data_IF_770694431846
#
_entry.id   IF_770694431846
#
_cell.length_a   1.000
_cell.length_b   1.000
_cell.length_c   1.000
_cell.angle_alpha   90.00
_cell.angle_beta   90.00
_cell.angle_gamma   90.00
#
_symmetry.space_group_name_H-M   'P 1'
#
loop_
_entity.id
_entity.type
_entity.pdbx_description
1 polymer ?
#
# COMPACT_ATOMS: atom_id res chain seq x y z
N UNK A 1 -36.93 24.34 -5.94
CA UNK A 1 -37.29 23.01 -5.19
C UNK A 1 -37.39 22.24 -6.35
N UNK A 2 -36.02 21.34 -6.32
CA UNK A 2 -35.95 20.13 -5.61
C UNK A 2 -34.68 19.55 -5.26
N UNK A 3 -33.82 19.88 -3.92
CA UNK A 3 -33.00 19.00 -3.35
C UNK A 3 -33.73 17.45 -3.37
N UNK A 4 -33.78 16.48 -4.23
CA UNK A 4 -33.55 14.94 -3.99
C UNK A 4 -32.23 14.35 -3.15
N UNK A 5 -32.67 14.18 -2.24
CA UNK A 5 -31.53 14.05 -1.26
C UNK A 5 -30.93 12.44 -1.69
N UNK A 6 -29.70 12.08 -2.28
CA UNK A 6 -29.41 10.62 -2.55
C UNK A 6 -28.58 10.05 -1.35
N UNK A 7 -29.74 9.59 -0.42
CA UNK A 7 -29.55 8.01 0.74
C UNK A 7 -28.65 7.57 -0.32
N UNK A 8 -27.69 7.13 0.61
CA UNK A 8 -26.44 6.00 0.13
C UNK A 8 -27.18 4.68 -0.38
N UNK A 9 -28.34 4.51 -1.32
CA UNK A 9 -27.76 3.53 -2.09
C UNK A 9 -27.00 2.92 -2.81
N UNK A 10 -25.56 2.33 -2.12
CA UNK A 10 -24.76 1.51 -2.40
C UNK A 10 -24.97 1.52 -4.20
N UNK A 11 -23.93 2.59 -4.62
CA UNK A 11 -23.93 2.46 -6.34
C UNK A 11 -23.28 1.45 -7.01
N UNK A 12 -23.96 0.96 -8.18
CA UNK A 12 -23.66 -0.47 -8.77
C UNK A 12 -22.43 0.12 -9.67
N UNK A 13 -21.61 -0.95 -9.93
CA UNK A 13 -20.44 -0.82 -11.06
C UNK A 13 -21.37 -0.86 -12.43
N UNK A 14 -20.94 0.59 -12.67
CA UNK A 14 -21.20 1.06 -14.44
C UNK A 14 -20.77 -0.16 -15.54
N UNK A 15 -19.33 -0.76 -15.16
CA UNK A 15 -19.63 -2.53 -15.92
C UNK A 15 -19.74 -3.30 -15.59
N UNK A 16 -20.19 -3.87 -14.29
CA UNK A 16 -20.92 -5.38 -14.45
C UNK A 16 -21.60 -5.59 -13.30
N UNK A 17 -22.49 -4.42 -13.15
CA UNK A 17 -23.39 -4.52 -12.21
C UNK A 17 -23.17 -4.69 -10.66
N UNK A 18 -21.98 -5.51 -10.17
CA UNK A 18 -21.59 -5.59 -8.77
C UNK A 18 -21.69 -4.12 -8.12
N UNK A 19 -21.43 -4.50 -6.46
CA UNK A 19 -21.51 -3.86 -5.70
C UNK A 19 -20.58 -2.50 -6.06
N UNK A 20 -20.54 -1.58 -6.07
CA UNK A 20 -19.55 -0.66 -6.46
C UNK A 20 -18.55 -0.15 -5.08
N UNK A 21 -17.85 0.04 -5.16
CA UNK A 21 -16.88 0.70 -4.17
C UNK A 21 -15.97 2.46 -4.06
N UNK A 22 -16.80 2.45 -5.17
CA UNK A 22 -16.97 4.34 -5.39
C UNK A 22 -16.03 4.31 -6.71
N UNK A 23 -15.94 5.95 -6.68
CA UNK A 23 -15.67 6.13 -8.26
C UNK A 23 -13.78 5.57 -8.68
N UNK A 24 -13.95 5.25 -9.94
CA UNK A 24 -12.45 4.77 -10.17
C UNK A 24 -12.00 5.12 -11.55
N UNK A 25 -10.63 5.64 -11.66
CA UNK A 25 -10.57 6.27 -12.60
C UNK A 25 -11.38 7.44 -13.82
N UNK A 26 -12.91 8.16 -13.04
CA UNK A 26 -13.85 8.59 -13.60
C UNK A 26 -15.22 7.52 -13.48
N UNK A 27 -15.52 6.92 -12.92
CA UNK A 27 -16.65 6.13 -13.21
C UNK A 27 -16.69 5.42 -12.10
N UNK A 28 -18.15 5.12 -11.39
CA UNK A 28 -18.44 4.39 -10.52
C UNK A 28 -17.94 3.15 -10.51
N UNK A 29 -17.06 1.84 -10.03
CA UNK A 29 -16.95 0.88 -10.31
C UNK A 29 -16.65 -0.18 -8.65
N UNK A 30 -16.70 -1.20 -8.95
CA UNK A 30 -16.30 -2.54 -8.12
C UNK A 30 -14.45 -2.56 -8.59
N UNK A 31 -13.95 -3.24 -7.27
CA UNK A 31 -12.35 -3.21 -7.33
C UNK A 31 -12.16 -4.15 -8.01
N UNK A 32 -13.08 -4.95 -8.66
CA UNK A 32 -12.61 -5.93 -10.17
C UNK A 32 -12.11 -5.07 -10.60
N UNK A 33 -13.28 -4.35 -11.22
CA UNK A 33 -13.55 -3.47 -12.64
C UNK A 33 -12.08 -2.89 -12.45
N UNK A 34 -11.85 -1.86 -11.47
CA UNK A 34 -10.72 -0.51 -11.16
C UNK A 34 -9.51 -1.56 -11.48
N UNK A 35 -9.28 -3.00 -10.86
CA UNK A 35 -8.16 -3.66 -10.71
C UNK A 35 -8.05 -4.32 -12.29
N UNK A 36 -8.97 -4.97 -12.90
CA UNK A 36 -9.06 -4.81 -14.68
C UNK A 36 -8.40 -3.78 -15.41
N UNK A 37 -8.99 -2.46 -15.45
CA UNK A 37 -8.47 -1.54 -16.32
C UNK A 37 -7.16 -1.12 -15.62
N UNK A 38 -6.85 -0.97 -14.56
CA UNK A 38 -5.52 -0.48 -14.12
C UNK A 38 -4.64 -1.19 -14.99
N UNK A 39 -4.70 -2.83 -14.77
CA UNK A 39 -3.98 -3.48 -15.45
C UNK A 39 -3.66 -3.58 -16.93
N UNK A 40 -4.98 -3.13 -17.47
CA UNK A 40 -4.89 -3.52 -19.04
C UNK A 40 -4.48 -2.15 -19.78
N UNK A 41 -4.05 -0.96 -18.59
CA UNK A 41 -3.84 0.28 -19.32
C UNK A 41 -2.59 0.25 -19.13
N UNK A 42 -1.89 -0.03 -18.06
CA UNK A 42 -0.70 0.12 -17.70
C UNK A 42 0.39 -1.15 -18.53
N UNK A 43 -0.05 -1.80 -18.86
CA UNK A 43 0.65 -3.17 -19.61
C UNK A 43 0.02 -2.82 -21.43
N UNK A 44 -0.58 -1.66 -21.57
CA UNK A 44 -1.14 -1.16 -22.69
C UNK A 44 -2.03 -2.50 -23.69
N UNK A 45 -2.39 -3.28 -22.58
CA UNK A 45 -3.30 -4.52 -23.39
C UNK A 45 -3.91 -4.46 -24.25
N UNK A 46 -3.72 -4.91 -25.56
CA UNK A 46 -4.78 -5.09 -26.88
C UNK A 46 -5.62 -6.88 -26.38
N UNK A 47 -6.45 -6.68 -26.07
CA UNK A 47 -7.63 -8.30 -26.39
C UNK A 47 -8.49 -7.53 -27.73
N UNK A 48 -8.35 -9.43 -28.03
CA UNK A 48 -9.46 -10.02 -29.27
C UNK A 48 -10.57 -10.10 -28.58
N UNK A 49 -12.11 -9.87 -29.11
CA UNK A 49 -12.93 -10.99 -28.86
C UNK A 49 -13.06 -12.16 -29.99
N UNK A 50 -13.14 -13.38 -29.39
CA UNK A 50 -13.65 -14.55 -29.73
C UNK A 50 -15.55 -14.58 -30.37
N UNK A 51 -15.97 -13.94 -30.21
CA UNK A 51 -17.45 -13.70 -30.75
C UNK A 51 -17.93 -12.51 -31.57
N UNK A 52 -19.31 -11.54 -31.37
CA UNK A 52 -19.56 -10.70 -31.63
C UNK A 52 -19.30 -9.31 -31.35
N UNK A 53 -18.11 -9.18 -30.47
CA UNK A 53 -17.65 -7.89 -29.79
C UNK A 53 -19.09 -7.07 -28.88
N UNK A 54 -19.89 -8.01 -28.66
CA UNK A 54 -20.91 -7.67 -27.31
C UNK A 54 -21.22 -8.33 -26.97
N UNK A 55 -20.17 -9.09 -25.80
CA UNK A 55 -20.35 -9.70 -24.95
C UNK A 55 -20.95 -9.63 -23.89
N UNK A 56 -22.15 -9.93 -23.37
CA UNK A 56 -22.82 -9.15 -21.60
C UNK A 56 -20.83 -9.24 -20.82
N UNK A 57 -21.44 -8.17 -19.98
CA UNK A 57 -20.69 -8.34 -18.91
C UNK A 57 -20.76 -7.58 -17.32
N UNK A 58 -21.66 -8.86 -16.71
CA UNK A 58 -21.98 -9.33 -15.71
C UNK A 58 -21.11 -9.41 -14.23
N UNK A 59 -21.54 -9.75 -13.32
CA UNK A 59 -20.89 -10.02 -12.25
C UNK A 59 -19.95 -10.90 -12.24
N UNK A 60 -20.78 -12.08 -13.08
CA UNK A 60 -20.65 -13.76 -13.01
C UNK A 60 -19.55 -14.09 -14.15
N UNK A 61 -19.76 -13.28 -15.39
CA UNK A 61 -19.31 -13.71 -16.72
C UNK A 61 -18.70 -12.39 -17.20
N UNK A 62 -18.29 -11.54 -16.02
CA UNK A 62 -17.25 -10.13 -16.70
C UNK A 62 -15.53 -11.01 -16.94
N UNK A 63 -15.48 -12.01 -16.55
CA UNK A 63 -14.06 -12.57 -16.85
C UNK A 63 -14.17 -13.46 -18.75
N UNK A 64 -15.43 -13.69 -18.91
CA UNK A 64 -15.51 -14.21 -20.33
C UNK A 64 -14.84 -13.62 -21.78
N UNK A 65 -14.66 -12.46 -21.38
CA UNK A 65 -13.97 -11.56 -22.43
C UNK A 65 -13.63 -10.24 -22.21
N UNK A 66 -11.93 -10.13 -22.28
CA UNK A 66 -11.17 -9.51 -21.98
C UNK A 66 -11.43 -8.36 -22.65
N UNK A 67 -11.88 -8.22 -24.09
CA UNK A 67 -12.20 -7.38 -25.05
C UNK A 67 -13.42 -6.33 -24.74
N UNK A 68 -14.51 -7.14 -24.47
CA UNK A 68 -15.46 -6.38 -24.02
C UNK A 68 -15.43 -5.84 -23.01
N UNK A 69 -15.12 -6.38 -21.96
CA UNK A 69 -15.01 -5.84 -20.77
C UNK A 69 -14.37 -4.27 -20.55
N UNK A 70 -12.88 -4.69 -21.01
CA UNK A 70 -12.05 -2.98 -21.56
C UNK A 70 -13.15 -1.89 -21.96
N UNK A 71 -13.48 -2.77 -23.20
CA UNK A 71 -14.57 -1.93 -23.93
C UNK A 71 -15.42 -1.51 -23.21
N UNK A 72 -16.13 -1.73 -22.55
CA UNK A 72 -17.34 -1.19 -21.48
C UNK A 72 -16.41 -0.28 -20.48
N UNK A 73 -15.46 -0.60 -19.89
CA UNK A 73 -14.65 0.15 -19.04
C UNK A 73 -14.71 1.50 -19.69
N UNK A 74 -14.10 1.93 -20.95
CA UNK A 74 -13.82 3.08 -21.84
C UNK A 74 -15.63 3.52 -22.26
N UNK A 75 -16.36 3.14 -22.48
CA UNK A 75 -17.45 3.68 -22.61
C UNK A 75 -18.49 3.98 -21.04
N UNK A 76 -18.26 3.51 -20.25
CA UNK A 76 -18.64 4.15 -18.71
C UNK A 76 -17.77 5.40 -18.01
N UNK A 77 -16.98 5.73 -19.13
CA UNK A 77 -16.03 7.11 -18.74
C UNK A 77 -14.68 6.61 -17.84
N UNK A 78 -13.90 5.46 -17.89
CA UNK A 78 -12.97 5.17 -17.15
C UNK A 78 -12.21 6.31 -18.40
N UNK A 79 -11.36 6.48 -17.46
CA UNK A 79 -9.65 7.53 -18.30
C UNK A 79 -8.90 7.04 -18.33
N UNK A 80 -7.91 6.36 -19.24
CA UNK A 80 -6.35 5.92 -19.30
C UNK A 80 -5.62 6.90 -19.05
N UNK A 81 -5.94 8.27 -18.71
CA UNK A 81 -4.93 9.39 -18.45
C UNK A 81 -5.06 9.41 -16.49
N UNK A 82 -5.96 8.57 -16.24
CA UNK A 82 -5.87 8.57 -14.75
C UNK A 82 -5.50 7.62 -14.40
N UNK A 83 -5.19 7.07 -15.18
CA UNK A 83 -3.77 5.44 -14.52
C UNK A 83 -2.40 6.30 -14.30
N UNK A 84 -2.06 6.60 -13.47
CA UNK A 84 -0.51 6.78 -12.85
C UNK A 84 0.28 5.92 -13.42
N UNK A 85 1.28 5.71 -14.05
CA UNK A 85 2.77 5.16 -13.90
C UNK A 85 3.25 4.49 -12.79
N UNK A 86 3.86 3.15 -12.93
CA UNK A 86 4.16 3.09 -11.65
C UNK A 86 5.11 3.47 -10.61
N UNK A 87 4.74 3.63 -9.24
CA UNK A 87 5.22 4.55 -8.38
C UNK A 87 7.12 4.08 -8.15
N UNK A 88 7.57 4.82 -8.25
CA UNK A 88 9.25 5.00 -7.97
C UNK A 88 9.14 3.83 -6.50
N UNK A 89 10.03 2.91 -6.85
CA UNK A 89 9.73 2.13 -5.57
C UNK A 89 10.46 2.64 -4.42
N UNK A 90 9.96 3.44 -3.25
CA UNK A 90 10.49 4.08 -2.31
C UNK A 90 11.54 3.05 -1.70
N UNK A 91 12.91 3.82 -2.21
CA UNK A 91 13.60 3.04 -2.05
C UNK A 91 14.14 2.96 -0.21
N UNK A 92 13.46 1.80 0.60
CA UNK A 92 13.06 1.16 1.76
C UNK A 92 14.13 0.04 1.60
N UNK A 93 14.72 -0.56 0.51
CA UNK A 93 15.43 -1.07 0.33
C UNK A 93 16.51 -0.57 -0.74
N UNK A 94 17.36 -0.22 -0.42
CA UNK A 94 18.19 0.41 -1.39
C UNK A 94 18.97 -0.85 -1.65
N UNK A 95 18.53 -0.88 -3.00
CA UNK A 95 19.46 -2.05 -4.10
C UNK A 95 21.29 -1.82 -4.51
N UNK A 96 21.99 -2.49 -3.10
CA UNK A 96 22.63 -1.65 -3.14
C UNK A 96 23.66 -3.30 -2.65
N UNK A 97 24.25 -3.70 -3.91
CA UNK A 97 25.55 -4.43 -4.07
C UNK A 97 26.00 -4.28 -5.80
N UNK A 98 26.25 -3.43 -6.02
CA UNK A 98 27.75 -3.20 -6.78
C UNK A 98 28.38 -3.12 -5.52
N UNK A 99 28.80 -4.45 -5.98
CA UNK A 99 30.06 -4.96 -5.01
C UNK A 99 31.83 -4.36 -4.86
N UNK A 100 31.50 -3.54 -4.31
CA UNK A 100 32.90 -2.74 -3.25
C UNK A 100 32.59 -2.44 -2.26
N UNK A 101 31.68 -2.46 -1.30
CA UNK A 101 31.60 -1.59 -0.05
C UNK A 101 31.27 -2.15 1.22
N UNK A 102 31.09 -3.45 1.49
CA UNK A 102 31.34 -4.22 2.39
C UNK A 102 32.61 -4.17 3.57
N UNK A 103 32.17 -3.35 5.06
CA UNK A 103 33.29 -3.52 5.47
C UNK A 103 33.64 -4.89 5.98
N UNK A 104 35.06 -5.05 5.60
CA UNK A 104 35.73 -6.16 5.66
C UNK A 104 35.20 -7.13 7.20
N UNK A 105 35.23 -7.92 7.37
CA UNK A 105 35.15 -8.95 8.54
C UNK A 105 36.04 -8.44 10.23
N UNK A 106 37.10 -7.60 9.15
CA UNK A 106 38.13 -7.20 10.37
C UNK A 106 37.69 -5.93 10.83
N UNK A 107 36.55 -5.16 10.16
CA UNK A 107 36.31 -3.95 10.60
C UNK A 107 34.91 -4.10 11.29
N UNK A 108 34.10 -5.23 11.06
CA UNK A 108 33.07 -5.85 11.92
C UNK A 108 33.42 -6.77 13.66
N UNK A 109 35.00 -6.99 13.35
CA UNK A 109 35.16 -7.45 14.70
C UNK A 109 36.11 -6.69 15.17
N UNK A 110 36.73 -5.69 14.72
CA UNK A 110 37.15 -4.09 15.19
C UNK A 110 36.46 -3.88 16.32
N UNK A 111 35.08 -3.68 15.76
CA UNK A 111 33.76 -2.44 16.24
C UNK A 111 32.72 -3.25 17.08
N UNK A 112 32.56 -4.68 17.34
CA UNK A 112 32.45 -5.98 18.57
C UNK A 112 33.57 -5.22 19.64
N UNK A 113 33.91 -5.28 19.46
CA UNK A 113 35.67 -5.15 20.38
C UNK A 113 35.50 -3.91 20.68
N UNK A 114 35.45 -3.01 20.60
CA UNK A 114 35.23 -1.43 20.83
C UNK A 114 34.26 -1.31 21.52
N UNK A 115 32.67 -1.92 21.19
CA UNK A 115 31.77 -1.57 22.10
C UNK A 115 31.56 -2.02 22.83
N UNK A 116 32.23 -3.91 23.26
CA UNK A 116 32.64 -4.10 24.70
C UNK A 116 33.34 -3.41 26.02
N UNK A 117 33.97 -2.14 25.24
CA UNK A 117 35.08 -2.15 25.88
C UNK A 117 34.37 -0.46 26.90
N UNK A 118 33.35 -0.33 26.81
CA UNK A 118 32.07 0.67 26.78
C UNK A 118 32.06 0.38 28.53
N UNK A 119 32.97 -0.56 29.13
CA UNK A 119 32.59 -1.17 30.58
C UNK A 119 34.02 -1.39 31.48
N UNK A 120 34.30 -0.21 31.45
CA UNK A 120 35.52 -0.39 32.46
C UNK A 120 35.45 1.71 32.72
N UNK A 121 35.44 1.52 34.11
CA UNK A 121 35.48 3.05 34.82
C UNK A 121 36.68 3.64 34.86
N UNK A 122 36.20 4.84 34.49
CA UNK A 122 37.41 6.18 34.27
C UNK A 122 36.80 6.68 35.59
N UNK A 123 37.09 7.31 36.70
CA UNK A 123 36.83 8.70 37.23
C UNK A 123 36.77 9.88 36.56
N UNK A 124 35.65 10.07 36.24
CA UNK A 124 35.53 11.81 36.54
C UNK A 124 34.15 12.25 37.35
N UNK A 125 34.31 12.70 38.26
CA UNK A 125 33.56 13.61 39.23
C UNK A 125 32.30 14.13 38.60
N UNK A 126 31.16 14.27 39.88
CA UNK A 126 30.05 14.92 40.08
C UNK A 126 28.97 14.97 39.09
N UNK A 127 27.74 14.05 39.50
CA UNK A 127 26.29 13.99 39.05
C UNK A 127 25.59 12.90 39.69
N UNK A 128 25.42 12.96 40.65
CA UNK A 128 24.39 11.54 41.56
C UNK A 128 23.12 11.19 40.88
N UNK A 129 23.43 10.13 40.09
CA UNK A 129 22.07 9.10 38.98
C UNK A 129 22.22 8.22 40.32
N UNK A 130 21.84 8.44 41.65
CA UNK A 130 22.19 7.00 42.44
C UNK A 130 20.59 5.94 42.72
N UNK A 131 19.35 7.09 41.72
CA UNK A 131 18.12 6.45 41.72
C UNK A 131 17.57 5.55 40.57
N UNK A 132 17.59 5.52 39.21
CA UNK A 132 17.66 5.15 38.13
C UNK A 132 17.08 3.25 38.09
N UNK A 133 15.96 3.39 38.96
CA UNK A 133 15.66 2.04 39.13
C UNK A 133 14.87 2.22 37.57
N UNK A 134 15.71 1.18 36.94
CA UNK A 134 15.38 0.19 35.43
C UNK A 134 13.71 -0.52 35.64
N UNK A 135 13.04 0.61 34.45
CA UNK A 135 11.53 0.68 34.91
C UNK A 135 11.15 -1.20 34.63
N UNK A 136 10.76 -1.80 35.33
CA UNK A 136 9.97 -3.32 34.83
C UNK A 136 8.81 -3.19 33.63
N UNK A 137 8.58 -4.30 33.48
CA UNK A 137 6.93 -4.57 32.35
C UNK A 137 6.25 -4.14 32.82
N UNK A 138 5.90 -4.06 33.90
CA UNK A 138 4.65 -3.73 34.91
C UNK A 138 4.88 -1.71 34.99
N UNK A 139 5.90 -1.40 34.80
CA UNK A 139 5.34 0.21 35.23
C UNK A 139 5.31 1.18 32.97
N UNK A 140 5.57 0.14 32.36
CA UNK A 140 5.32 0.60 31.57
C UNK A 140 4.02 0.18 31.18
N UNK A 141 3.60 -1.16 31.53
CA UNK A 141 2.16 -1.54 31.22
C UNK A 141 1.11 -0.40 32.19
N UNK A 142 1.10 0.09 33.12
CA UNK A 142 0.76 0.78 34.06
C UNK A 142 0.68 2.03 33.38
N UNK A 143 1.75 2.82 32.96
CA UNK A 143 1.97 4.01 32.38
C UNK A 143 1.00 3.81 30.98
N UNK A 144 0.81 2.82 30.57
CA UNK A 144 0.03 2.70 29.19
C UNK A 144 -1.71 2.76 29.25
N UNK A 145 -1.85 2.31 30.96
CA UNK A 145 -3.55 2.54 30.91
C UNK A 145 -3.71 3.67 31.48
N UNK A 146 -2.93 4.37 31.95
CA UNK A 146 -3.27 5.79 32.14
C UNK A 146 -3.33 6.23 31.00
N UNK A 147 -2.71 6.67 30.00
CA UNK A 147 -2.87 7.33 29.12
C UNK A 147 -4.27 6.84 28.20
N UNK A 148 -4.84 5.76 28.61
CA UNK A 148 -6.00 5.53 27.82
C UNK A 148 -8.16 5.84 27.99
N UNK A 149 -7.30 6.53 29.70
CA UNK A 149 -8.19 7.08 30.05
C UNK A 149 -8.45 8.33 30.12
N UNK A 150 -8.88 8.87 29.07
CA UNK A 150 -9.98 10.07 28.51
C UNK A 150 -11.12 9.74 28.28
#
# INVERSE_FOLDING_TARGET
MNATGHLAAGSLCAICGDRATGKHYGASSCDGCKGFFRRSVRKNHMYSCRFSRQCIVDKDKRNQCRYCRLKKCFRAGMKKEAVQNERDRISTRRSSYEDSSLPSINALIQADVLSRQITSPAPILNGDIRTKKIAAITDVCESMKQQLLV
#
